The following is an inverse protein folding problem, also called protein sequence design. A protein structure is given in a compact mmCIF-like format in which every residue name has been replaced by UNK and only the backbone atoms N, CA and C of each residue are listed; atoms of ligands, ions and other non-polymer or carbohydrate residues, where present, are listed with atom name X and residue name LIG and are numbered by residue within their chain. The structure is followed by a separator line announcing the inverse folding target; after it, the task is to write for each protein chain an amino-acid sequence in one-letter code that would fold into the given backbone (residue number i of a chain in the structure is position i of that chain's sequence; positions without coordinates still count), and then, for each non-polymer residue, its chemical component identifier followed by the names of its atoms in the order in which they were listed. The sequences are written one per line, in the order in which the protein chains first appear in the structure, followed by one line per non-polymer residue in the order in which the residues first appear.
data_IF_392982598724
#
_entry.id   IF_392982598724
#
_cell.length_a   1.000
_cell.length_b   1.000
_cell.length_c   1.000
_cell.angle_alpha   90.00
_cell.angle_beta   90.00
_cell.angle_gamma   90.00
#
_symmetry.space_group_name_H-M   'P 1'
#
loop_
_entity.id
_entity.type
_entity.pdbx_description
1 polymer ?
#
# COMPACT_ATOMS: atom_id res chain seq x y z
N UNK A 1 53.70 -10.05 -6.01
CA UNK A 1 53.67 -9.11 -6.99
C UNK A 1 52.22 -9.83 -7.86
N UNK A 2 51.49 -10.94 -7.27
CA UNK A 2 50.53 -11.43 -7.74
C UNK A 2 48.79 -10.26 -7.00
N UNK A 3 48.97 -9.50 -6.09
CA UNK A 3 48.04 -8.50 -5.43
C UNK A 3 47.81 -7.75 -6.37
N UNK A 4 49.11 -7.26 -7.08
CA UNK A 4 48.66 -6.23 -7.94
C UNK A 4 48.05 -6.35 -9.41
N UNK A 5 47.98 -7.48 -9.68
CA UNK A 5 47.46 -7.92 -11.54
C UNK A 5 46.27 -7.81 -11.10
N UNK A 6 45.32 -8.49 -10.15
CA UNK A 6 43.73 -8.47 -9.81
C UNK A 6 43.44 -7.09 -9.70
N UNK A 7 43.85 -6.16 -8.78
CA UNK A 7 43.34 -4.64 -8.67
C UNK A 7 43.45 -4.12 -9.89
N UNK A 8 44.61 -4.12 -10.63
CA UNK A 8 44.38 -3.47 -12.43
C UNK A 8 43.42 -4.53 -13.47
N UNK A 9 42.99 -5.73 -13.23
CA UNK A 9 42.32 -6.55 -14.17
C UNK A 9 41.04 -5.99 -13.10
N UNK A 10 40.81 -5.72 -12.20
CA UNK A 10 39.25 -5.45 -11.74
C UNK A 10 38.92 -3.69 -12.32
N UNK A 11 39.81 -2.58 -12.25
CA UNK A 11 39.99 -1.56 -12.46
C UNK A 11 39.36 -1.31 -13.88
N UNK A 12 40.10 -2.14 -14.87
CA UNK A 12 39.86 -2.29 -16.41
C UNK A 12 38.41 -2.65 -16.53
N UNK A 13 38.17 -3.49 -15.93
CA UNK A 13 36.89 -4.03 -15.85
C UNK A 13 35.70 -3.43 -15.78
N UNK A 14 36.05 -2.03 -14.42
CA UNK A 14 35.20 -1.37 -14.02
C UNK A 14 35.48 -0.20 -15.20
N UNK A 15 36.44 0.36 -15.42
CA UNK A 15 36.40 1.27 -16.52
C UNK A 15 35.53 0.85 -17.61
N UNK A 16 35.88 -0.10 -18.86
CA UNK A 16 35.40 -0.78 -19.52
C UNK A 16 33.69 -0.78 -19.52
N UNK A 17 33.23 -1.21 -17.94
CA UNK A 17 32.12 -1.58 -18.16
C UNK A 17 31.21 0.31 -18.06
N UNK A 18 31.93 1.25 -17.17
CA UNK A 18 31.58 2.85 -17.47
C UNK A 18 31.50 3.42 -18.59
N UNK A 19 32.34 3.09 -19.87
CA UNK A 19 32.58 2.96 -20.82
C UNK A 19 31.71 2.85 -22.05
N UNK A 20 31.06 1.47 -21.30
CA UNK A 20 30.06 1.15 -22.15
C UNK A 20 28.51 1.68 -21.68
N UNK A 21 28.28 2.09 -20.83
CA UNK A 21 27.12 2.74 -20.73
C UNK A 21 27.24 4.04 -21.54
N UNK A 22 26.39 4.66 -22.66
CA UNK A 22 26.10 5.00 -23.42
C UNK A 22 25.45 6.68 -22.76
N UNK A 23 25.87 7.75 -23.02
CA UNK A 23 25.20 8.93 -22.18
C UNK A 23 23.74 8.97 -22.14
N UNK A 24 23.02 8.09 -22.91
CA UNK A 24 21.33 7.92 -22.93
C UNK A 24 21.10 6.87 -21.30
N UNK A 25 21.87 5.99 -21.01
CA UNK A 25 22.32 4.80 -20.19
C UNK A 25 22.19 5.69 -19.10
N UNK A 26 22.94 6.53 -18.41
CA UNK A 26 23.45 7.34 -17.53
C UNK A 26 22.12 8.39 -17.14
N UNK A 27 21.76 9.22 -18.52
CA UNK A 27 20.64 10.11 -18.07
C UNK A 27 19.66 8.78 -17.69
N UNK A 28 19.29 7.93 -18.09
CA UNK A 28 17.58 6.94 -17.58
C UNK A 28 17.72 6.94 -16.25
N UNK A 29 19.31 6.28 -15.54
CA UNK A 29 19.56 5.75 -14.43
C UNK A 29 19.39 7.05 -13.62
N UNK A 30 19.45 8.09 -14.00
CA UNK A 30 19.09 9.28 -13.17
C UNK A 30 17.57 10.08 -12.74
N UNK A 31 16.79 9.53 -13.94
CA UNK A 31 15.09 9.91 -14.05
C UNK A 31 14.89 9.98 -12.78
N UNK A 32 13.67 11.15 -12.47
CA UNK A 32 12.88 11.59 -11.23
C UNK A 32 11.38 11.04 -11.61
N UNK A 33 11.21 10.48 -10.48
CA UNK A 33 9.83 10.58 -10.45
C UNK A 33 8.97 12.13 -10.33
N UNK A 34 7.78 12.61 -10.01
CA UNK A 34 6.92 13.68 -10.29
C UNK A 34 7.66 13.94 -8.74
N UNK A 35 7.74 13.50 -7.94
CA UNK A 35 8.22 13.78 -6.73
C UNK A 35 9.72 13.91 -6.85
N UNK A 36 10.99 14.04 -7.51
CA UNK A 36 11.75 14.55 -7.11
C UNK A 36 12.76 12.97 -7.18
N UNK A 37 12.27 11.82 -6.52
CA UNK A 37 13.20 10.90 -6.09
C UNK A 37 13.52 9.80 -7.48
N UNK A 38 14.86 9.36 -7.26
CA UNK A 38 15.79 8.57 -8.46
C UNK A 38 15.17 7.35 -8.76
N UNK A 39 14.34 7.13 -10.04
CA UNK A 39 13.64 6.01 -10.31
C UNK A 39 14.54 4.89 -9.95
N UNK A 40 15.68 4.82 -10.54
CA UNK A 40 16.56 4.04 -10.33
C UNK A 40 17.02 3.30 -8.78
N UNK A 41 17.29 3.74 -7.77
CA UNK A 41 16.95 4.36 -6.34
C UNK A 41 15.96 3.75 -5.72
N UNK A 42 14.66 4.12 -6.20
CA UNK A 42 13.35 3.47 -5.75
C UNK A 42 13.21 2.12 -6.57
N UNK A 43 13.64 1.37 -7.44
CA UNK A 43 13.25 0.14 -7.77
C UNK A 43 14.33 -0.71 -6.96
N UNK A 44 15.57 -0.29 -6.57
CA UNK A 44 16.46 -1.02 -5.73
C UNK A 44 15.82 -1.18 -4.33
N UNK A 45 15.14 -0.09 -3.65
CA UNK A 45 14.25 -0.29 -2.53
C UNK A 45 13.55 -0.70 -2.32
N UNK A 46 12.13 -0.95 -3.62
CA UNK A 46 11.51 -1.50 -3.83
C UNK A 46 11.97 -3.35 -3.80
N UNK A 47 12.94 -3.44 -4.23
CA UNK A 47 13.48 -5.15 -4.58
C UNK A 47 13.78 -4.99 -3.54
N UNK A 48 14.75 -4.23 -2.41
CA UNK A 48 15.15 -4.79 -1.39
C UNK A 48 13.91 -5.43 -0.42
N UNK A 49 12.52 -4.09 -0.07
CA UNK A 49 11.58 -3.98 0.79
C UNK A 49 10.75 -5.25 0.58
N UNK A 50 10.70 -5.76 -0.76
CA UNK A 50 9.97 -6.93 -1.41
C UNK A 50 10.37 -8.24 -0.66
N UNK A 51 12.14 -7.97 -0.47
CA UNK A 51 12.40 -9.55 -0.83
C UNK A 51 11.84 -9.76 1.35
N UNK A 52 12.51 -8.74 1.77
CA UNK A 52 12.24 -8.39 3.61
C UNK A 52 10.81 -8.73 3.66
N UNK A 53 9.92 -8.64 2.93
CA UNK A 53 8.30 -8.33 3.49
C UNK A 53 7.68 -9.49 2.87
N UNK A 54 8.32 -10.41 1.98
CA UNK A 54 7.54 -11.42 1.26
C UNK A 54 6.84 -12.77 2.07
N UNK A 55 8.29 -12.89 3.26
CA UNK A 55 7.95 -14.03 3.74
C UNK A 55 6.54 -13.46 4.91
N UNK A 56 6.11 -12.87 4.96
CA UNK A 56 5.31 -11.99 6.09
C UNK A 56 3.82 -12.29 5.39
N UNK A 57 3.54 -12.83 4.54
CA UNK A 57 2.60 -13.27 3.36
C UNK A 57 2.63 -14.40 2.63
N UNK A 58 3.84 -14.63 2.39
CA UNK A 58 4.25 -16.36 1.76
C UNK A 58 5.10 -17.29 2.32
N UNK A 59 4.82 -17.50 3.50
CA UNK A 59 5.78 -18.62 4.40
C UNK A 59 5.48 -18.13 5.96
N UNK A 60 5.78 -17.40 6.77
CA UNK A 60 4.81 -17.00 7.87
C UNK A 60 3.86 -17.21 8.19
N UNK A 61 3.17 -16.66 7.15
CA UNK A 61 1.48 -16.28 6.87
C UNK A 61 1.09 -17.09 5.53
N UNK A 62 -0.18 -17.16 5.14
CA UNK A 62 -0.52 -17.19 3.74
C UNK A 62 -1.60 -16.35 3.73
N UNK A 63 -1.16 -15.44 2.46
CA UNK A 63 -1.82 -14.82 2.18
C UNK A 63 -2.62 -15.13 0.86
N UNK A 64 -4.11 -15.34 0.70
CA UNK A 64 -5.20 -15.48 -0.10
C UNK A 64 -5.27 -14.11 -0.98
N UNK A 65 -5.24 -14.66 -2.09
CA UNK A 65 -5.57 -12.96 -3.16
C UNK A 65 -6.52 -13.55 -4.04
N UNK A 66 -8.11 -12.65 -4.52
CA UNK A 66 -8.50 -12.57 -5.44
C UNK A 66 -8.81 -10.98 -6.49
N UNK A 67 -9.42 -11.20 -7.30
CA UNK A 67 -9.25 -10.55 -8.12
C UNK A 67 -7.94 -9.85 -8.72
N UNK A 68 -6.95 -10.63 -8.57
CA UNK A 68 -5.70 -10.10 -9.38
C UNK A 68 -5.80 -10.12 -10.68
N UNK A 69 -6.34 -10.65 -11.20
CA UNK A 69 -6.20 -10.73 -12.65
C UNK A 69 -6.81 -9.05 -13.15
N UNK A 70 -7.83 -8.52 -12.88
CA UNK A 70 -8.55 -7.26 -12.84
C UNK A 70 -7.25 -5.87 -12.81
N UNK A 71 -6.19 -5.98 -12.16
CA UNK A 71 -4.88 -5.25 -12.53
C UNK A 71 -4.25 -5.02 -13.59
N UNK A 72 -4.47 -5.95 -14.54
CA UNK A 72 -3.75 -6.37 -15.87
C UNK A 72 -4.12 -5.69 -17.03
N UNK A 73 -5.74 -4.94 -16.63
CA UNK A 73 -6.34 -4.56 -17.46
C UNK A 73 -6.95 -3.21 -17.51
N UNK A 74 -5.86 -2.49 -16.09
CA UNK A 74 -5.95 -1.52 -15.41
C UNK A 74 -5.01 -0.83 -16.52
N UNK A 75 -5.37 0.86 -16.64
CA UNK A 75 -4.52 1.88 -17.19
C UNK A 75 -3.38 2.11 -16.73
N UNK A 76 -1.70 2.35 -16.67
CA UNK A 76 -0.78 2.92 -16.47
C UNK A 76 -0.82 3.83 -15.75
N UNK A 77 -2.05 5.05 -15.81
CA UNK A 77 -2.37 6.15 -14.63
C UNK A 77 -3.82 6.02 -14.86
N UNK A 78 -3.98 7.26 -13.73
CA UNK A 78 -5.18 7.61 -13.56
C UNK A 78 -6.48 6.42 -12.78
N UNK A 79 -5.88 5.48 -11.81
CA UNK A 79 -6.10 4.63 -10.90
C UNK A 79 -6.18 4.99 -9.51
N UNK A 80 -7.25 4.85 -8.72
CA UNK A 80 -7.22 5.29 -7.05
C UNK A 80 -8.01 3.68 -6.68
N UNK A 81 -7.15 3.33 -6.23
CA UNK A 81 -7.48 2.19 -4.81
C UNK A 81 -7.82 2.57 -3.62
N UNK A 82 -9.00 2.77 -3.13
CA UNK A 82 -9.53 2.64 -1.50
C UNK A 82 -9.51 1.18 -1.17
N UNK A 83 -9.33 1.45 0.00
CA UNK A 83 -9.32 0.04 0.89
C UNK A 83 -9.32 0.19 2.54
N UNK A 84 -10.17 -0.72 3.26
CA UNK A 84 -9.99 -0.23 4.44
C UNK A 84 -8.31 -0.88 5.04
N UNK A 85 -8.20 -0.71 6.08
CA UNK A 85 -6.86 -0.09 6.46
C UNK A 85 -6.62 -1.08 8.24
N UNK A 86 -6.08 -1.95 7.80
CA UNK A 86 -5.89 -2.80 9.32
C UNK A 86 -4.43 -2.38 9.95
N UNK A 87 -3.13 -2.40 9.38
CA UNK A 87 -1.65 -1.78 9.92
C UNK A 87 -1.49 -0.78 9.19
N UNK A 88 -0.51 -0.08 9.44
CA UNK A 88 0.40 1.68 9.04
C UNK A 88 1.07 0.92 7.40
N UNK A 89 1.82 -0.14 7.72
CA UNK A 89 2.56 -0.46 6.40
C UNK A 89 2.45 -2.02 5.95
N UNK A 90 2.36 -2.83 6.26
CA UNK A 90 1.69 -4.09 5.84
C UNK A 90 0.90 -4.30 5.06
N UNK A 91 -0.35 -3.47 4.94
CA UNK A 91 -1.13 -3.38 4.19
C UNK A 91 -1.00 -3.12 2.59
N UNK A 92 -0.02 -1.88 2.58
CA UNK A 92 0.40 -1.05 1.91
C UNK A 92 1.57 -1.77 0.85
N UNK A 93 2.66 -2.79 1.81
CA UNK A 93 3.51 -3.62 1.18
C UNK A 93 2.85 -4.85 0.48
N UNK A 94 2.16 -5.41 1.33
CA UNK A 94 0.73 -6.60 0.49
C UNK A 94 0.66 -6.04 -0.69
N UNK A 95 -0.09 -4.81 -0.87
CA UNK A 95 -0.65 -4.67 -2.39
C UNK A 95 0.26 -4.23 -3.42
N UNK A 96 1.59 -3.69 -2.66
CA UNK A 96 2.87 -3.22 -3.67
C UNK A 96 3.16 -5.05 -4.21
N UNK A 97 3.30 -5.98 -3.37
CA UNK A 97 3.35 -7.57 -3.90
C UNK A 97 2.61 -7.78 -4.85
N UNK A 98 1.00 -7.43 -4.64
CA UNK A 98 0.23 -7.90 -5.30
C UNK A 98 0.35 -7.63 -7.15
N UNK A 99 0.48 -6.12 -6.65
CA UNK A 99 0.37 -5.17 -8.23
C UNK A 99 1.55 -5.57 -8.98
N UNK A 100 2.75 -5.42 -7.96
CA UNK A 100 4.11 -6.28 -9.25
C UNK A 100 3.28 -7.51 -9.46
N UNK A 101 2.97 -8.61 -8.81
CA UNK A 101 3.02 -9.62 -9.68
C UNK A 101 1.89 -10.05 -10.48
N UNK A 102 1.06 -8.93 -10.60
CA UNK A 102 0.02 -9.33 -11.57
C UNK A 102 0.54 -8.63 -12.74
N UNK A 103 1.31 -7.77 -12.49
CA UNK A 103 1.73 -7.02 -13.84
C UNK A 103 2.63 -7.25 -14.71
N UNK A 104 3.06 -8.52 -13.74
CA UNK A 104 4.34 -9.49 -14.16
C UNK A 104 4.22 -11.04 -14.31
N UNK A 105 2.71 -10.76 -14.66
CA UNK A 105 1.56 -11.98 -15.44
C UNK A 105 1.69 -13.12 -14.31
N UNK A 106 1.81 -13.33 -13.10
CA UNK A 106 1.69 -13.98 -12.30
C UNK A 106 0.54 -13.99 -11.60
N UNK A 107 -0.13 -15.22 -11.22
CA UNK A 107 -1.39 -15.02 -10.20
C UNK A 107 -1.00 -15.57 -8.78
N UNK A 108 -0.03 -15.29 -8.65
CA UNK A 108 0.11 -14.97 -7.08
C UNK A 108 1.40 -14.26 -6.22
N UNK A 109 1.79 -14.50 -5.45
CA UNK A 109 2.94 -14.15 -4.75
C UNK A 109 4.07 -14.60 -4.17
N UNK A 110 4.07 -16.12 -4.69
CA UNK A 110 5.05 -17.60 -4.76
C UNK A 110 6.46 -17.40 -5.12
N UNK A 111 6.46 -16.98 -6.10
CA UNK A 111 8.02 -16.29 -6.98
C UNK A 111 8.55 -15.54 -6.74
N UNK A 112 9.55 -15.00 -6.77
CA UNK A 112 9.58 -13.41 -6.75
C UNK A 112 10.43 -12.38 -7.58
N UNK A 113 10.39 -13.26 -8.84
CA UNK A 113 10.49 -12.67 -10.20
C UNK A 113 10.27 -11.03 -10.54
N UNK A 114 9.01 -11.21 -9.99
CA UNK A 114 8.00 -9.85 -10.22
C UNK A 114 9.33 -8.76 -9.26
N UNK A 115 9.72 -8.83 -8.56
CA UNK A 115 10.38 -7.90 -7.72
C UNK A 115 11.43 -6.95 -8.71
N UNK A 116 11.87 -7.75 -9.52
CA UNK A 116 12.52 -7.51 -10.96
C UNK A 116 12.27 -6.11 -11.41
N UNK A 117 11.08 -6.05 -11.92
CA UNK A 117 10.51 -5.43 -12.72
C UNK A 117 8.68 -4.71 -11.88
N UNK A 118 9.29 -3.92 -10.90
CA UNK A 118 8.30 -3.07 -10.26
C UNK A 118 7.99 -2.14 -11.26
N UNK A 119 6.89 -1.26 -11.18
CA UNK A 119 5.89 -0.69 -11.58
C UNK A 119 6.71 0.73 -10.64
N UNK A 120 7.02 1.41 -10.64
CA UNK A 120 7.52 3.01 -9.78
C UNK A 120 6.31 3.89 -9.72
N UNK A 121 5.33 4.14 -10.37
CA UNK A 121 4.54 5.23 -10.74
C UNK A 121 3.77 4.21 -9.62
N UNK A 122 3.35 3.59 -8.77
CA UNK A 122 3.01 3.64 -7.35
C UNK A 122 2.88 4.43 -6.51
N UNK A 123 2.01 5.00 -6.01
CA UNK A 123 1.62 6.07 -4.72
C UNK A 123 0.95 5.43 -3.80
N UNK A 124 1.03 6.34 -2.28
CA UNK A 124 0.03 6.21 -1.10
C UNK A 124 -0.03 7.19 -0.28
N UNK A 125 -1.11 7.53 -0.23
CA UNK A 125 -1.82 8.28 0.88
C UNK A 125 -1.47 8.02 2.22
N UNK A 126 -0.49 9.16 2.82
CA UNK A 126 0.07 8.26 4.69
C UNK A 126 0.08 9.76 5.14
N UNK A 127 -0.07 9.98 6.51
CA UNK A 127 -0.01 10.94 7.28
C UNK A 127 1.77 11.52 7.70
N UNK A 128 1.82 12.26 7.38
CA UNK A 128 3.18 13.32 7.47
C UNK A 128 3.81 12.74 8.37
N UNK A 129 2.74 12.72 10.10
CA UNK A 129 3.04 12.25 11.21
C UNK A 129 3.75 10.99 11.42
N UNK A 130 3.38 10.29 10.23
CA UNK A 130 3.93 8.35 10.48
C UNK A 130 5.16 8.77 9.63
N UNK A 131 4.77 9.42 8.46
CA UNK A 131 6.51 9.30 7.51
C UNK A 131 7.80 10.08 8.34
N UNK A 132 7.58 10.89 9.09
CA UNK A 132 8.29 11.21 9.67
C UNK A 132 8.92 10.93 11.33
N UNK A 133 8.46 9.90 11.60
CA UNK A 133 8.60 8.92 12.86
C UNK A 133 9.92 8.65 12.80
N UNK A 134 11.07 8.52 11.98
CA UNK A 134 12.57 7.53 11.94
C UNK A 134 12.38 7.55 10.85
N UNK A 135 13.79 6.17 10.47
CA UNK A 135 14.63 6.27 9.21
C UNK A 135 14.05 5.51 8.25
N UNK A 136 13.46 4.21 8.67
CA UNK A 136 12.27 3.16 7.83
C UNK A 136 11.18 3.86 7.37
N UNK A 137 10.64 4.65 7.83
CA UNK A 137 9.25 6.06 7.00
C UNK A 137 9.55 6.77 6.84
N UNK A 138 10.92 7.18 6.70
CA UNK A 138 11.77 8.16 5.83
C UNK A 138 12.17 7.53 4.09
N UNK A 139 12.34 6.16 4.32
CA UNK A 139 13.04 5.26 3.27
C UNK A 139 11.23 4.81 2.63
N UNK A 140 10.61 4.77 3.34
CA UNK A 140 8.89 4.29 2.57
C UNK A 140 8.77 5.63 1.99
N UNK A 141 8.76 7.16 2.56
CA UNK A 141 8.50 8.21 1.96
C UNK A 141 8.79 7.93 0.16
N UNK A 142 9.93 7.52 0.47
CA UNK A 142 11.12 7.12 -1.11
C UNK A 142 10.57 6.65 -1.85
N UNK A 143 9.20 5.43 -1.51
CA UNK A 143 8.60 4.71 -2.67
C UNK A 143 7.64 4.99 -2.83
N UNK A 144 7.10 5.78 -2.24
CA UNK A 144 6.16 6.81 -3.55
C UNK A 144 4.87 7.29 -2.33
N UNK A 145 5.05 7.12 -0.73
CA UNK A 145 4.10 7.97 -0.07
C UNK A 145 4.11 9.73 -0.12
N UNK A 146 2.90 9.73 -0.37
CA UNK A 146 2.22 11.06 -0.32
C UNK A 146 2.19 11.28 0.85
N UNK A 147 2.86 12.59 1.45
CA UNK A 147 2.48 12.62 3.05
C UNK A 147 1.62 13.72 3.21
N UNK A 148 0.63 13.38 3.49
CA UNK A 148 -0.61 14.28 3.67
C UNK A 148 -0.64 14.90 5.49
N UNK A 149 -1.11 16.14 5.42
CA UNK A 149 -1.30 16.37 6.86
C UNK A 149 -3.03 16.26 7.39
N UNK A 150 -3.24 15.24 8.32
CA UNK A 150 -4.70 15.50 9.02
C UNK A 150 -5.39 16.40 9.20
N UNK A 151 -6.72 16.45 8.83
CA UNK A 151 -6.95 17.89 9.42
C UNK A 151 -7.56 17.75 11.14
N UNK A 152 -7.95 16.74 11.21
CA UNK A 152 -8.89 16.26 12.19
C UNK A 152 -7.83 15.94 13.45
N UNK A 153 -6.84 15.20 13.40
CA UNK A 153 -6.26 14.99 14.43
C UNK A 153 -4.58 14.76 14.21
N UNK A 154 -3.83 15.49 15.49
CA UNK A 154 -2.34 15.46 14.88
C UNK A 154 -1.87 14.76 16.43
N UNK A 155 -0.58 14.33 16.12
CA UNK A 155 0.11 13.52 17.45
C UNK A 155 -1.01 12.44 18.59
N UNK A 156 -1.99 12.50 18.22
CA UNK A 156 -2.95 11.60 18.93
C UNK A 156 -3.94 12.33 19.31
N UNK A 157 -4.00 13.40 19.27
CA UNK A 157 -4.93 14.89 20.01
C UNK A 157 -6.20 15.09 19.26
N UNK A 158 -7.20 15.20 19.13
CA UNK A 158 -8.08 16.16 17.72
C UNK A 158 -7.98 17.01 17.68
N UNK A 159 -8.10 17.77 16.36
CA UNK A 159 -7.48 19.17 15.67
C UNK A 159 -8.47 19.61 14.85
N UNK A 160 -8.52 20.35 14.73
CA UNK A 160 -9.59 21.35 13.44
C UNK A 160 -8.38 21.95 12.90
N UNK A 161 -8.20 22.17 11.77
CA UNK A 161 -7.23 22.50 10.81
C UNK A 161 -7.83 23.09 9.13
N UNK A 162 -7.31 23.62 8.53
CA UNK A 162 -7.91 23.77 7.28
C UNK A 162 -7.11 23.08 6.14
N UNK A 163 -7.84 22.51 5.44
CA UNK A 163 -7.25 21.47 4.30
C UNK A 163 -6.32 22.53 3.46
N UNK A 164 -4.99 21.67 3.56
CA UNK A 164 -3.47 21.66 2.75
C UNK A 164 -3.77 21.67 1.52
N UNK A 165 -4.27 22.49 0.43
CA UNK A 165 -4.17 22.31 -1.40
C UNK A 165 -3.01 21.73 -1.77
N UNK A 166 -2.00 22.07 -1.30
CA UNK A 166 -0.45 21.32 -1.69
C UNK A 166 -0.79 19.57 -1.53
N UNK A 167 -1.32 19.57 -0.51
CA UNK A 167 -1.89 17.70 0.11
C UNK A 167 -2.79 17.28 -1.43
N UNK A 168 -3.50 17.87 -1.78
CA UNK A 168 -4.49 17.69 -2.67
C UNK A 168 -3.82 17.82 -4.03
N UNK A 169 -2.86 18.82 -4.38
CA UNK A 169 -2.39 18.79 -5.67
C UNK A 169 -1.64 17.88 -5.90
N UNK A 170 -0.78 17.36 -4.39
CA UNK A 170 0.28 16.05 -4.91
C UNK A 170 -0.23 15.22 -5.24
N UNK A 171 -1.77 14.40 -4.80
CA UNK A 171 -2.43 13.79 -5.10
C UNK A 171 -3.07 13.26 -6.38
N UNK A 172 -3.30 14.63 -6.59
CA UNK A 172 -3.98 14.53 -7.94
C UNK A 172 -2.61 14.24 -9.34
N UNK A 173 -1.78 15.12 -8.98
CA UNK A 173 -0.66 14.67 -9.67
C UNK A 173 -0.02 13.06 -9.52
N UNK A 174 -0.19 12.64 -8.65
CA UNK A 174 -0.37 11.12 -8.65
C UNK A 174 -1.20 10.59 -9.46
N UNK A 175 -2.04 10.98 -9.22
CA UNK A 175 -3.13 10.10 -10.26
C UNK A 175 -3.33 10.43 -11.33
N UNK A 176 -2.84 11.37 -11.82
CA UNK A 176 -2.30 11.13 -12.95
C UNK A 176 -1.25 10.92 -14.29
N UNK A 177 0.15 10.71 -12.84
CA UNK A 177 1.15 10.03 -13.26
C UNK A 177 1.04 8.32 -13.28
N UNK A 178 0.31 7.83 -12.52
CA UNK A 178 -0.04 6.40 -12.00
C UNK A 178 -0.82 6.28 -11.26
N UNK A 179 -0.16 5.05 -10.12
CA UNK A 179 -1.62 4.49 -9.01
C UNK A 179 -1.32 4.61 -7.86
N UNK A 180 -2.91 5.11 -7.22
CA UNK A 180 -2.56 5.67 -5.90
C UNK A 180 -3.59 4.72 -5.12
N UNK A 181 -3.06 4.68 -4.20
CA UNK A 181 -3.44 3.67 -2.55
C UNK A 181 -4.17 4.95 -1.87
N UNK A 182 -5.44 4.87 -1.44
CA UNK A 182 -5.86 5.36 -0.15
C UNK A 182 -6.41 4.45 0.42
N UNK A 183 -6.39 5.36 2.05
CA UNK A 183 -7.19 4.72 3.15
C UNK A 183 -8.56 5.69 3.58
N UNK A 184 -9.45 5.19 2.98
CA UNK A 184 -10.01 6.61 2.82
C UNK A 184 -10.48 7.23 4.14
N UNK A 185 -11.13 5.75 5.16
CA UNK A 185 -11.28 6.28 7.17
C UNK A 185 -10.05 7.12 7.55
N UNK A 186 -8.86 7.10 7.25
CA UNK A 186 -7.68 7.97 7.68
C UNK A 186 -7.23 7.27 9.22
N UNK A 187 -8.09 6.34 8.99
CA UNK A 187 -6.96 5.23 10.81
C UNK A 187 -7.35 3.57 10.82
N UNK A 188 -6.63 2.87 11.35
CA UNK A 188 -7.00 1.85 11.11
C UNK A 188 -7.96 0.65 12.43
N UNK A 189 -8.59 1.61 13.17
CA UNK A 189 -10.04 1.54 13.61
C UNK A 189 -10.89 0.75 12.77
N UNK A 190 -11.45 -0.49 12.35
CA UNK A 190 -12.78 -0.74 11.75
C UNK A 190 -14.20 0.05 11.75
N UNK A 191 -14.81 0.13 10.99
CA UNK A 191 -16.52 0.74 11.06
C UNK A 191 -16.09 2.38 10.93
N UNK A 192 -15.02 2.64 10.66
CA UNK A 192 -14.90 4.29 11.18
C UNK A 192 -15.23 4.95 9.86
N UNK A 193 -16.21 6.44 9.83
CA UNK A 193 -16.76 7.03 8.69
C UNK A 193 -15.56 7.29 7.09
N UNK A 194 -15.84 6.94 6.46
CA UNK A 194 -15.10 7.50 5.28
C UNK A 194 -15.03 9.26 5.26
N UNK A 195 -13.89 9.55 5.35
CA UNK A 195 -13.07 10.44 5.35
C UNK A 195 -13.92 12.19 3.53
N UNK A 196 -14.56 12.57 3.73
CA UNK A 196 -15.11 13.44 2.56
C UNK A 196 -13.94 13.74 1.69
N UNK A 197 -12.85 14.23 2.35
CA UNK A 197 -11.99 14.48 1.23
C UNK A 197 -11.19 13.36 0.01
N UNK A 198 -11.75 12.01 0.39
CA UNK A 198 -11.30 11.13 -0.43
C UNK A 198 -12.39 11.27 -2.00
N UNK A 199 -13.80 11.51 -1.19
CA UNK A 199 -15.05 11.90 -2.30
C UNK A 199 -14.55 13.04 -3.17
N UNK A 200 -13.89 14.21 -2.51
CA UNK A 200 -13.69 15.42 -3.59
C UNK A 200 -12.40 15.40 -4.45
N UNK A 201 -11.60 14.46 -3.85
CA UNK A 201 -10.09 13.97 -5.12
C UNK A 201 -10.86 13.11 -6.17
N UNK A 202 -11.68 11.92 -5.76
CA UNK A 202 -12.87 11.51 -6.86
C UNK A 202 -13.32 12.19 -7.66
N UNK A 203 -13.86 12.97 -7.35
CA UNK A 203 -15.13 13.87 -8.28
C UNK A 203 -13.76 14.62 -9.46
N UNK A 204 -12.70 15.15 -8.15
CA UNK A 204 -11.96 16.04 -9.19
C UNK A 204 -10.91 15.82 -9.85
N UNK A 205 -10.87 14.86 -9.86
CA UNK A 205 -9.49 13.67 -10.79
C UNK A 205 -10.63 12.61 -11.55
N UNK A 206 -11.89 12.27 -11.50
CA UNK A 206 -12.29 10.97 -12.27
C UNK A 206 -11.20 10.13 -12.49
N UNK A 207 -10.71 9.40 -11.62
CA UNK A 207 -10.29 8.22 -11.77
C UNK A 207 -10.71 7.21 -11.89
N UNK A 208 -10.21 5.70 -12.34
CA UNK A 208 -10.74 4.71 -11.98
C UNK A 208 -10.72 4.34 -10.54
N UNK A 209 -11.79 4.00 -9.43
CA UNK A 209 -11.92 4.02 -8.27
C UNK A 209 -12.07 2.16 -8.61
N UNK A 210 -11.19 1.52 -7.56
CA UNK A 210 -10.86 -0.08 -7.29
C UNK A 210 -10.84 -0.36 -5.99
N UNK A 211 -11.53 -0.75 -5.65
CA UNK A 211 -12.12 -1.12 -4.25
C UNK A 211 -10.78 -2.09 -3.65
N UNK A 212 -10.26 -2.33 -2.73
CA UNK A 212 -9.56 -3.80 -2.19
C UNK A 212 -9.85 -3.62 -0.65
N UNK A 213 -10.42 -5.33 -0.25
CA UNK A 213 -10.45 -5.62 1.29
C UNK A 213 -9.50 -6.71 1.74
N UNK A 214 -9.18 -5.83 2.70
CA UNK A 214 -8.06 -6.69 3.42
C UNK A 214 -8.84 -7.66 4.61
N UNK A 215 -8.43 -9.01 4.74
CA UNK A 215 -8.62 -9.07 6.24
C UNK A 215 -7.08 -10.00 6.97
N UNK A 216 -7.56 -9.89 8.17
CA UNK A 216 -6.33 -11.14 8.79
C UNK A 216 -4.85 -10.21 9.08
N UNK A 217 -4.88 -8.93 8.48
CA UNK A 217 -3.47 -8.49 9.22
C UNK A 217 -3.00 -7.71 10.53
N UNK A 218 -4.32 -6.93 11.06
CA UNK A 218 -4.24 -7.17 12.29
C UNK A 218 -4.32 -8.28 13.48
N UNK A 219 -4.70 -9.37 13.17
CA UNK A 219 -4.25 -10.94 13.87
C UNK A 219 -2.71 -11.38 13.58
N UNK A 220 -2.20 -10.72 12.05
CA UNK A 220 -0.66 -11.43 11.57
C UNK A 220 0.13 -10.17 12.36
N UNK A 221 0.00 -8.91 12.80
CA UNK A 221 0.93 -8.32 12.50
C UNK A 221 0.65 -7.10 13.78
N UNK A 222 1.50 -6.11 14.24
CA UNK A 222 1.77 -5.23 15.14
C UNK A 222 0.69 -4.21 14.38
N UNK A 223 0.35 -2.85 15.47
CA UNK A 223 -0.09 -2.04 14.65
C UNK A 223 0.51 -1.40 13.52
N UNK A 224 1.86 -0.89 13.94
CA UNK A 224 2.54 -0.34 12.46
C UNK A 224 2.33 -1.33 11.39
N UNK A 225 2.37 -2.46 11.29
CA UNK A 225 2.66 -3.85 10.62
C UNK A 225 4.16 -3.95 10.28
N UNK A 226 4.83 -3.88 10.92
CA UNK A 226 6.53 -3.84 11.24
C UNK A 226 6.61 -4.97 11.80
N UNK A 227 6.51 -6.31 12.63
CA UNK A 227 6.43 -7.08 13.32
C UNK A 227 5.05 -8.01 13.27
N UNK A 228 5.46 -9.10 13.31
CA UNK A 228 4.46 -10.35 13.61
C UNK A 228 4.29 -11.09 14.70
N UNK A 229 3.26 -10.63 15.29
CA UNK A 229 2.50 -10.78 16.31
C UNK A 229 2.56 -12.54 16.51
N UNK A 230 1.85 -13.22 15.16
CA UNK A 230 1.45 -14.26 15.21
C UNK A 230 1.54 -15.03 13.23
N UNK A 231 1.95 -16.04 13.45
CA UNK A 231 2.15 -17.19 12.13
C UNK A 231 1.13 -18.02 11.81
N UNK A 232 1.15 -18.61 10.97
CA UNK A 232 -0.11 -19.16 10.54
C UNK A 232 -1.19 -18.45 10.06
N UNK A 233 -1.58 -17.33 10.09
CA UNK A 233 -2.59 -16.61 9.85
C UNK A 233 -2.92 -16.75 8.24
N UNK A 234 -4.28 -17.11 7.86
CA UNK A 234 -4.89 -16.79 6.55
C UNK A 234 -5.03 -15.57 6.82
N UNK A 235 -4.54 -14.56 5.97
CA UNK A 235 -4.68 -13.12 5.21
C UNK A 235 -5.32 -13.25 4.25
N UNK A 236 -6.27 -12.19 3.57
CA UNK A 236 -6.78 -12.14 2.94
C UNK A 236 -6.64 -10.84 2.07
N UNK A 237 -6.70 -10.54 0.53
CA UNK A 237 -6.95 -9.39 -0.19
C UNK A 237 -7.18 -9.55 -1.55
N UNK A 238 -8.42 -8.79 -0.91
CA UNK A 238 -10.04 -9.00 -2.83
C UNK A 238 -9.63 -7.91 -3.29
N UNK A 239 -9.12 -7.90 -4.94
CA UNK A 239 -9.43 -6.73 -5.52
C UNK A 239 -11.06 -7.18 -6.18
N UNK A 240 -11.62 -5.57 -5.96
CA UNK A 240 -13.19 -5.92 -6.22
C UNK A 240 -13.10 -5.21 -7.91
N UNK A 241 -14.15 -5.19 -8.45
CA UNK A 241 -14.57 -4.46 -9.97
C UNK A 241 -14.44 -3.23 -9.62
N UNK A 242 -14.02 -2.27 -10.54
CA UNK A 242 -14.47 -0.50 -10.73
C UNK A 242 -15.57 -0.38 -10.04
N UNK A 243 -15.28 0.66 -9.20
CA UNK A 243 -16.80 1.20 -8.16
C UNK A 243 -17.66 1.90 -9.84
N UNK A 244 -19.20 1.45 -9.60
CA UNK A 244 -20.10 2.65 -10.46
C UNK A 244 -19.93 4.06 -10.19
N UNK A 245 -18.90 5.11 -10.39
CA UNK A 245 -19.27 6.46 -10.14
C UNK A 245 -19.52 7.43 -11.10
N UNK A 246 -20.56 7.82 -10.96
CA UNK A 246 -21.59 8.67 -11.71
C UNK A 246 -20.57 10.16 -11.30
N UNK A 247 -19.89 10.57 -12.20
CA UNK A 247 -18.54 11.64 -11.67
C UNK A 247 -19.66 12.82 -11.74
N UNK A 248 -20.88 13.21 -12.46
CA UNK A 248 -21.72 14.21 -13.08
C UNK A 248 -22.31 14.45 -11.98
N UNK A 249 -23.51 13.10 -11.61
CA UNK A 249 -24.74 12.95 -10.76
C UNK A 249 -24.06 12.82 -9.20
N UNK A 250 -23.44 11.86 -8.98
CA UNK A 250 -23.44 11.27 -7.91
C UNK A 250 -22.67 12.19 -6.98
N UNK A 251 -23.51 12.67 -5.73
CA UNK A 251 -22.75 13.38 -5.01
C UNK A 251 -21.83 12.87 -3.72
N UNK A 252 -21.13 14.04 -2.96
CA UNK A 252 -19.92 13.51 -2.42
C UNK A 252 -20.49 12.41 -1.31
N UNK A 253 -21.77 12.48 -0.99
CA UNK A 253 -22.55 11.17 0.19
C UNK A 253 -22.63 10.03 -0.72
N UNK A 254 -23.23 10.18 -2.15
CA UNK A 254 -22.98 9.07 -2.27
C UNK A 254 -21.90 8.18 -3.00
N UNK A 255 -21.02 8.92 -3.25
CA UNK A 255 -19.73 8.63 -3.46
C UNK A 255 -19.25 7.75 -1.82
N UNK A 256 -19.17 8.49 -0.97
CA UNK A 256 -18.79 7.74 0.30
C UNK A 256 -19.42 6.68 0.87
N UNK A 257 -20.83 6.52 0.81
CA UNK A 257 -21.81 5.36 1.07
C UNK A 257 -21.36 4.39 -0.16
N UNK A 258 -21.15 4.33 -1.15
CA UNK A 258 -20.59 3.41 -2.73
C UNK A 258 -19.30 2.69 -1.85
N UNK A 259 -18.53 3.93 -1.66
CA UNK A 259 -17.09 3.36 -1.26
C UNK A 259 -17.07 2.55 0.49
N UNK A 260 -18.02 2.86 1.05
CA UNK A 260 -17.88 2.23 2.77
C UNK A 260 -18.63 0.85 2.50
N UNK A 261 -19.51 0.73 1.22
CA UNK A 261 -20.01 -1.15 1.07
C UNK A 261 -19.08 -1.92 0.37
N UNK A 262 -18.20 -1.24 -0.44
CA UNK A 262 -17.56 -1.76 -1.32
C UNK A 262 -16.09 -2.33 -0.25
N UNK A 263 -15.49 -1.41 0.90
CA UNK A 263 -14.89 -1.95 0.92
C UNK A 263 -14.88 -2.51 2.42
N UNK A 264 -16.27 -3.05 2.89
CA UNK A 264 -16.92 -3.65 3.67
C UNK A 264 -16.99 -2.75 5.15
N UNK A 265 -16.83 -1.60 4.85
CA UNK A 265 -16.81 -1.15 6.60
C UNK A 265 -18.37 -0.15 6.60
N UNK A 266 -19.35 -0.23 5.74
CA UNK A 266 -20.20 0.24 6.33
C UNK A 266 -20.93 -0.12 7.60
N UNK A 267 -21.74 0.70 8.47
CA UNK A 267 -22.31 0.17 9.22
C UNK A 267 -23.09 -0.74 9.58
N UNK A 268 -24.20 -0.93 8.25
CA UNK A 268 -25.06 -2.06 8.36
C UNK A 268 -24.42 -3.38 8.01
N UNK A 269 -22.82 -3.69 7.79
CA UNK A 269 -22.17 -4.79 8.01
C UNK A 269 -21.57 -4.86 9.26
N UNK A 270 -21.41 -4.08 9.78
CA UNK A 270 -21.35 -4.36 11.58
C UNK A 270 -21.99 -5.37 12.23
N UNK A 271 -21.65 -6.94 11.87
CA UNK A 271 -22.23 -8.37 13.00
C UNK A 271 -22.65 -7.39 14.16
N UNK A 272 -23.41 -7.69 14.82
CA UNK A 272 -23.71 -7.18 16.51
C UNK A 272 -23.79 -8.37 16.89
N UNK A 273 -22.56 -9.13 17.49
CA UNK A 273 -22.43 -10.36 18.11
C UNK A 273 -23.20 -10.37 19.27
N UNK A 274 -24.30 -11.04 19.94
CA UNK A 274 -25.09 -10.98 21.03
C UNK A 274 -24.44 -11.32 22.39
N UNK A 275 -24.19 -10.57 23.49
CA UNK A 275 -23.68 -10.65 24.31
C UNK A 275 -23.43 -11.92 25.34
N UNK A 276 -24.34 -12.82 25.16
CA UNK A 276 -25.00 -14.50 25.10
C UNK A 276 -23.91 -15.09 24.28
N UNK A 277 -23.95 -15.10 23.35
CA UNK A 277 -22.73 -16.05 22.64
C UNK A 277 -21.09 -15.36 22.86
N UNK A 278 -20.69 -14.20 23.21
CA UNK A 278 -19.58 -13.89 23.96
C UNK A 278 -19.09 -14.09 25.10
N UNK A 279 -20.31 -14.13 25.95
CA UNK A 279 -19.77 -15.10 27.05
C UNK A 279 -19.82 -16.90 27.32
N UNK A 280 -20.58 -17.25 26.32
CA UNK A 280 -20.61 -18.66 26.11
C UNK A 280 -18.99 -19.23 25.32
N UNK A 281 -18.42 -18.09 24.47
CA UNK A 281 -17.37 -18.23 23.77
C UNK A 281 -16.32 -17.98 24.73
N UNK A 282 -16.27 -17.21 25.72
CA UNK A 282 -15.54 -16.83 27.04
C UNK A 282 -15.04 -18.13 28.17
N UNK A 283 -16.48 -18.76 28.09
CA UNK A 283 -16.40 -19.67 29.23
C UNK A 283 -15.97 -21.24 28.44
N UNK A 284 -16.17 -21.74 27.32
CA UNK A 284 -15.64 -22.60 26.60
C UNK A 284 -13.88 -22.39 26.69
N UNK A 285 -13.46 -21.16 25.83
CA UNK A 285 -11.94 -20.82 25.79
C UNK A 285 -11.17 -20.88 27.55
N UNK A 286 -11.89 -20.58 28.38
CA UNK A 286 -11.37 -20.71 30.07
C UNK A 286 -11.32 -22.68 30.25
N UNK A 287 -12.63 -22.97 29.84
CA UNK A 287 -12.36 -24.39 29.72
C UNK A 287 -11.37 -25.31 29.32
N UNK A 288 -11.48 -25.25 27.80
CA UNK A 288 -9.84 -25.50 27.31
C UNK A 288 -8.54 -25.33 27.34
N UNK A 289 -8.17 -24.43 28.50
CA UNK A 289 -7.43 -23.79 28.38
C UNK A 289 -6.85 -24.29 30.21
N UNK A 290 -8.17 -25.00 31.10
CA UNK A 290 -7.91 -25.70 32.18
C UNK A 290 -7.94 -27.30 31.44
N UNK A 291 -7.99 -27.72 30.42
CA UNK A 291 -8.00 -29.71 30.27
C UNK A 291 -7.01 -29.34 29.98
N UNK A 292 -5.75 -28.32 29.46
CA UNK A 292 -4.34 -28.99 29.44
C UNK A 292 -3.17 -28.61 30.64
#
# INVERSE_FOLDING_TARGET
MLKNKNKLGLYKKIVSLKLRLTQNEVLTMFKKDIFGNIIFIKKIVMFIFGIISKRRYKGFNELQIEGMELLRYLPDNQVLFVSNHQTYFADAAAMYHVFFAALNGQNDIKGFKYLFHPKTNIYYVAAKETMTSGILPRIFMYVGAIPIMRTWRSKGKDVKRPVNFNDITNISKAIQDGWVITFPQGTTTPFKPIRRGTAHIIKTNKPIVIPIVIDGFRRSFDKKGLQIKKRGINQRLTIKPPLPIDYENDEVGDIIEKISFAIEQHQDLLKVVPVEKLNTDIEQSKNDVKAF
#
